data_IF_085324363859
#
_entry.id   IF_085324363859
#
_cell.length_a   1.000
_cell.length_b   1.000
_cell.length_c   1.000
_cell.angle_alpha   90.00
_cell.angle_beta   90.00
_cell.angle_gamma   90.00
#
_symmetry.space_group_name_H-M   'P 1'
#
loop_
_entity.id
_entity.type
_entity.pdbx_description
1 polymer ?
#
# COMPACT_ATOMS: atom_id res chain seq x y z
N UNK A 1 1.03 2.29 -34.77
CA UNK A 1 -0.17 2.34 -33.34
C UNK A 1 -0.65 0.99 -33.06
N UNK A 2 -0.18 0.91 -32.57
CA UNK A 2 -0.49 -0.83 -31.83
C UNK A 2 -0.76 -0.82 -30.27
N UNK A 3 -0.82 -0.26 -29.00
CA UNK A 3 -1.06 -0.74 -28.02
C UNK A 3 -2.37 0.04 -27.19
N UNK A 4 -3.18 0.49 -27.48
CA UNK A 4 -4.26 0.89 -27.26
C UNK A 4 -5.61 -0.14 -26.69
N UNK A 5 -5.59 -1.02 -27.58
CA UNK A 5 -6.30 -2.08 -27.18
C UNK A 5 -6.18 -3.07 -25.78
N UNK A 6 -4.68 -3.49 -25.56
CA UNK A 6 -4.50 -4.01 -24.21
C UNK A 6 -4.28 -2.98 -23.03
N UNK A 7 -4.40 -1.53 -22.97
CA UNK A 7 -4.98 -0.91 -21.65
C UNK A 7 -6.10 -0.88 -21.82
N UNK A 8 -7.09 -0.87 -22.79
CA UNK A 8 -8.74 -1.06 -22.61
C UNK A 8 -9.78 -1.72 -21.98
N UNK A 9 -8.80 -3.14 -22.07
CA UNK A 9 -8.69 -4.42 -21.81
C UNK A 9 -8.44 -4.04 -20.26
N UNK A 10 -7.09 -3.72 -19.96
CA UNK A 10 -6.56 -3.59 -18.49
C UNK A 10 -7.44 -3.03 -17.55
N UNK A 11 -8.03 -1.98 -17.86
CA UNK A 11 -8.57 -0.80 -17.56
C UNK A 11 -9.88 -1.09 -16.85
N UNK A 12 -10.68 -1.87 -17.92
CA UNK A 12 -12.31 -2.43 -17.85
C UNK A 12 -11.91 -3.60 -16.93
N UNK A 13 -11.02 -4.69 -16.59
CA UNK A 13 -10.92 -5.69 -15.80
C UNK A 13 -10.62 -5.18 -14.60
N UNK A 14 -9.68 -4.25 -13.94
CA UNK A 14 -9.14 -3.39 -12.88
C UNK A 14 -10.31 -2.58 -12.49
N UNK A 15 -10.94 -1.95 -12.83
CA UNK A 15 -12.24 -1.30 -12.81
C UNK A 15 -13.26 -2.41 -12.62
N UNK A 16 -13.49 -3.34 -13.04
CA UNK A 16 -14.51 -4.42 -12.58
C UNK A 16 -14.24 -5.15 -11.78
N UNK A 17 -12.91 -5.07 -11.36
CA UNK A 17 -12.32 -5.89 -10.34
C UNK A 17 -12.63 -4.84 -9.00
N UNK A 18 -12.48 -3.58 -9.01
CA UNK A 18 -12.56 -2.98 -7.93
C UNK A 18 -14.46 -2.65 -7.87
N UNK A 19 -14.73 -2.29 -8.75
CA UNK A 19 -16.57 -2.86 -8.65
C UNK A 19 -16.92 -3.64 -7.47
N UNK A 20 -16.27 -5.00 -8.37
CA UNK A 20 -16.86 -6.22 -7.28
C UNK A 20 -15.71 -6.33 -6.04
N UNK A 21 -15.24 -6.15 -5.29
CA UNK A 21 -14.90 -5.46 -4.04
C UNK A 21 -16.08 -4.53 -3.61
N UNK A 22 -16.26 -3.38 -4.07
CA UNK A 22 -16.68 -2.49 -3.60
C UNK A 22 -18.41 -3.22 -3.12
N UNK A 23 -19.10 -3.79 -3.93
CA UNK A 23 -19.94 -4.33 -4.08
C UNK A 23 -20.28 -5.66 -2.83
N UNK A 24 -19.12 -6.18 -2.40
CA UNK A 24 -18.68 -6.99 -1.74
C UNK A 24 -19.19 -6.68 0.03
N UNK A 25 -18.56 -5.39 0.24
CA UNK A 25 -18.33 -4.65 1.28
C UNK A 25 -19.28 -5.15 2.65
N UNK A 26 -20.93 -5.32 1.94
CA UNK A 26 -22.04 -5.78 2.96
C UNK A 26 -21.74 -7.06 3.60
N UNK A 27 -21.29 -8.10 2.75
CA UNK A 27 -21.08 -9.12 2.80
C UNK A 27 -19.58 -9.47 3.05
N UNK A 28 -18.42 -8.74 3.47
CA UNK A 28 -17.08 -9.44 3.69
C UNK A 28 -16.60 -8.29 4.44
N UNK A 29 -15.78 -8.69 6.06
CA UNK A 29 -15.24 -7.70 6.19
C UNK A 29 -13.84 -7.38 5.60
N UNK A 30 -13.14 -8.60 5.51
CA UNK A 30 -11.64 -8.06 4.44
C UNK A 30 -11.77 -7.47 3.27
N UNK A 31 -13.51 -7.47 2.48
CA UNK A 31 -13.44 -6.28 0.97
C UNK A 31 -13.77 -4.85 1.92
N UNK A 32 -14.20 -4.76 3.03
CA UNK A 32 -14.69 -3.25 3.44
C UNK A 32 -13.04 -3.04 4.04
N UNK A 33 -12.55 -3.85 5.18
CA UNK A 33 -11.36 -3.46 5.31
C UNK A 33 -10.56 -2.80 4.21
N UNK A 34 -10.01 -3.64 3.06
CA UNK A 34 -9.63 -2.93 1.91
C UNK A 34 -10.42 -2.01 1.53
N UNK A 35 -11.16 -1.74 1.30
CA UNK A 35 -12.02 -0.51 0.72
C UNK A 35 -11.72 0.90 1.72
N UNK A 36 -12.57 0.45 3.11
CA UNK A 36 -12.26 1.97 4.31
C UNK A 36 -10.18 2.00 4.23
N UNK A 37 -9.29 1.39 4.27
CA UNK A 37 -8.22 1.60 4.52
C UNK A 37 -7.37 2.40 3.33
N UNK A 38 -7.88 1.80 2.30
CA UNK A 38 -7.56 2.46 0.82
C UNK A 38 -8.40 4.09 0.79
N UNK A 39 -9.32 4.13 1.74
CA UNK A 39 -9.92 5.88 1.64
C UNK A 39 -8.96 6.33 2.66
N UNK A 40 -8.29 5.73 3.38
CA UNK A 40 -7.70 6.34 4.34
C UNK A 40 -6.62 6.82 4.00
N UNK A 41 -5.90 6.04 3.43
CA UNK A 41 -4.22 6.04 3.00
C UNK A 41 -4.92 7.37 1.63
N UNK A 42 -5.45 8.11 0.77
CA UNK A 42 -6.13 8.76 -0.10
C UNK A 42 -6.05 10.32 0.43
N UNK A 43 -6.15 10.28 2.12
CA UNK A 43 -6.14 11.72 2.88
C UNK A 43 -5.08 11.53 3.95
N UNK A 44 -4.21 10.84 3.54
CA UNK A 44 -3.00 10.32 4.35
C UNK A 44 -2.58 11.72 4.28
N UNK A 45 -1.49 12.69 5.36
CA UNK A 45 -0.92 13.74 5.06
C UNK A 45 0.38 13.36 4.38
N UNK A 46 0.38 14.15 3.51
CA UNK A 46 2.37 14.33 3.10
C UNK A 46 3.27 15.01 3.68
N UNK A 47 3.83 14.43 5.07
CA UNK A 47 4.51 14.07 6.08
C UNK A 47 5.74 13.87 5.24
N UNK A 48 6.34 14.65 4.32
CA UNK A 48 8.01 14.27 3.87
C UNK A 48 8.35 15.25 4.54
N UNK A 49 10.03 15.32 5.30
CA UNK A 49 10.89 16.30 4.98
C UNK A 49 11.78 16.53 4.21
N UNK A 50 11.37 18.04 3.82
CA UNK A 50 12.50 17.97 2.28
C UNK A 50 13.84 17.41 2.88
N UNK A 51 14.80 17.10 2.06
CA UNK A 51 16.14 16.98 1.96
C UNK A 51 16.54 15.56 2.24
N UNK A 52 15.51 14.47 2.55
CA UNK A 52 15.58 13.15 3.45
C UNK A 52 15.61 12.25 2.03
N UNK A 53 15.98 11.32 2.12
CA UNK A 53 16.29 10.39 1.06
C UNK A 53 14.22 9.35 1.44
N UNK A 54 14.09 9.15 0.30
CA UNK A 54 12.06 8.48 0.83
C UNK A 54 13.00 6.67 0.29
N UNK A 55 12.77 5.94 1.21
CA UNK A 55 12.89 4.55 0.78
C UNK A 55 11.48 3.64 0.99
N UNK A 56 10.92 3.28 0.01
CA UNK A 56 9.80 2.88 -0.16
C UNK A 56 9.52 1.02 -0.01
N UNK A 57 8.91 0.93 0.92
CA UNK A 57 8.64 -0.97 1.09
C UNK A 57 6.99 -1.41 1.01
N UNK A 58 7.13 -1.97 -0.59
CA UNK A 58 5.44 -3.03 -0.21
C UNK A 58 5.91 -4.33 0.10
N UNK A 59 4.91 -4.64 0.68
CA UNK A 59 4.44 -5.82 1.04
C UNK A 59 2.66 -6.38 0.72
N UNK A 60 2.68 -6.96 -0.11
CA UNK A 60 1.55 -7.71 -0.16
C UNK A 60 0.96 -8.71 0.81
N UNK A 61 1.90 -9.11 1.97
CA UNK A 61 1.14 -9.83 3.19
C UNK A 61 2.37 -9.07 4.23
N UNK A 62 1.43 -10.64 5.27
CA UNK A 62 2.32 -9.69 6.75
C UNK A 62 3.41 -10.66 6.45
N UNK A 63 3.51 -12.03 6.03
CA UNK A 63 4.50 -12.75 5.59
C UNK A 63 5.92 -12.21 4.94
N UNK A 64 5.67 -11.60 3.87
CA UNK A 64 6.38 -10.39 3.59
C UNK A 64 7.23 -9.65 3.89
N UNK A 65 5.83 -8.76 4.67
CA UNK A 65 6.52 -7.41 6.02
C UNK A 65 7.91 -8.27 7.01
N UNK A 66 7.26 -9.60 7.47
CA UNK A 66 8.69 -10.72 8.25
C UNK A 66 9.87 -10.47 7.88
N UNK A 67 9.48 -10.83 6.48
CA UNK A 67 11.04 -10.99 5.80
C UNK A 67 11.83 -9.98 5.45
N UNK A 68 10.75 -8.71 5.07
CA UNK A 68 11.40 -7.44 4.71
C UNK A 68 11.95 -6.66 6.26
N UNK A 69 11.19 -6.89 7.29
CA UNK A 69 11.57 -6.60 8.41
C UNK A 69 13.16 -6.32 8.65
N UNK A 70 14.00 -7.33 8.91
CA UNK A 70 15.14 -6.71 9.07
C UNK A 70 16.28 -5.98 8.04
N UNK A 71 15.29 -5.65 6.90
CA UNK A 71 15.66 -4.71 5.61
C UNK A 71 15.61 -3.61 6.54
N UNK A 72 14.37 -3.11 6.85
CA UNK A 72 13.85 -1.85 7.49
C UNK A 72 14.55 -1.40 8.81
N UNK A 73 14.94 -2.46 9.22
CA UNK A 73 15.65 -2.40 10.88
C UNK A 73 17.29 -1.78 10.36
N UNK A 74 17.69 -2.99 9.56
CA UNK A 74 19.33 -2.39 9.01
C UNK A 74 19.80 -0.93 8.27
N UNK A 75 18.22 -0.50 7.60
CA UNK A 75 18.48 1.00 6.88
C UNK A 75 18.10 2.15 7.71
N UNK A 76 17.78 1.81 9.00
CA UNK A 76 17.65 2.79 9.93
C UNK A 76 17.90 3.05 10.74
N UNK A 77 18.91 1.76 11.20
CA UNK A 77 20.18 1.60 12.10
C UNK A 77 21.50 2.48 11.39
N UNK A 78 21.62 2.29 10.00
CA UNK A 78 22.66 2.69 9.42
C UNK A 78 22.42 3.95 8.92
N UNK A 79 21.43 4.40 8.48
CA UNK A 79 21.15 5.98 7.92
C UNK A 79 20.50 6.42 8.38
N UNK A 80 20.11 7.96 9.17
CA UNK A 80 19.93 8.46 9.95
C UNK A 80 19.06 9.22 9.43
N UNK A 81 19.09 9.67 7.84
CA UNK A 81 18.08 11.01 7.44
C UNK A 81 17.43 10.07 5.83
N UNK A 82 16.71 9.31 6.49
CA UNK A 82 16.15 8.33 5.60
C UNK A 82 14.65 8.55 5.82
N UNK A 83 13.81 8.36 5.50
CA UNK A 83 12.14 8.19 5.64
C UNK A 83 11.65 6.77 4.68
N UNK A 84 10.46 5.84 5.89
CA UNK A 84 10.43 4.59 5.40
C UNK A 84 9.04 4.69 4.97
N UNK A 85 8.82 4.74 3.82
CA UNK A 85 7.14 4.06 3.32
C UNK A 85 7.17 3.44 3.41
N UNK A 86 6.01 2.90 3.91
CA UNK A 86 5.53 0.60 4.23
C UNK A 86 3.95 1.40 3.80
N UNK A 87 3.93 0.25 2.41
CA UNK A 87 2.59 0.04 2.06
C UNK A 87 2.32 -1.18 1.81
N UNK A 88 0.82 -1.59 2.28
CA UNK A 88 0.18 -3.25 2.45
C UNK A 88 -0.80 -3.01 1.13
N UNK A 89 -0.85 -3.92 0.72
CA UNK A 89 -1.77 -4.60 -0.38
C UNK A 89 -2.90 -4.96 0.40
N UNK A 90 -2.73 -6.48 1.75
CA UNK A 90 -3.86 -7.34 2.01
C UNK A 90 -4.26 -6.38 3.54
N UNK A 91 -5.27 -6.78 3.86
CA UNK A 91 -5.65 -6.08 4.89
C UNK A 91 -4.86 -6.80 6.42
N UNK A 92 -5.00 -7.84 6.35
CA UNK A 92 -4.24 -8.39 7.40
C UNK A 92 -2.93 -7.95 7.39
N UNK A 93 -1.85 -7.91 6.78
CA UNK A 93 -0.55 -6.81 6.76
C UNK A 93 -0.79 -5.50 7.25
N UNK A 94 -1.36 -4.73 6.52
CA UNK A 94 -1.94 -3.43 7.71
C UNK A 94 -2.59 -3.36 8.48
N UNK A 95 -3.25 -4.20 8.87
CA UNK A 95 -3.91 -4.01 9.92
C UNK A 95 -2.59 -4.30 11.32
N UNK A 96 -2.26 -5.41 10.78
CA UNK A 96 -1.11 -5.91 11.89
C UNK A 96 0.02 -4.75 12.13
N UNK A 97 0.14 -4.33 11.35
CA UNK A 97 1.71 -3.14 11.56
C UNK A 97 1.65 -2.26 10.54
N UNK A 98 0.32 -1.08 10.59
CA UNK A 98 -0.28 0.33 10.11
C UNK A 98 0.24 1.03 11.69
N UNK A 99 0.93 0.90 12.44
CA UNK A 99 1.99 1.03 13.67
C UNK A 99 2.88 1.04 13.72
N UNK A 100 4.02 0.40 12.36
CA UNK A 100 5.32 -0.17 12.74
C UNK A 100 6.14 1.31 13.05
N UNK A 101 6.78 1.43 14.05
CA UNK A 101 7.62 2.65 14.42
C UNK A 101 8.68 2.51 13.57
N UNK A 102 9.12 1.89 12.56
CA UNK A 102 10.29 2.60 12.16
C UNK A 102 9.78 2.92 10.57
N UNK A 103 8.46 2.75 10.42
CA UNK A 103 8.52 3.59 9.34
C UNK A 103 7.91 4.75 8.97
N UNK A 104 7.98 5.84 8.46
CA UNK A 104 7.36 7.12 8.93
C UNK A 104 5.48 7.14 8.46
N UNK A 105 6.23 6.58 7.29
CA UNK A 105 4.49 6.40 6.42
C UNK A 105 4.23 5.14 6.23
N UNK A 106 2.60 4.83 7.29
CA UNK A 106 2.24 3.27 6.63
C UNK A 106 1.13 3.37 6.14
N UNK A 107 0.75 2.86 4.50
CA UNK A 107 -0.46 2.91 4.00
C UNK A 107 -0.79 1.68 3.49
N UNK A 108 -2.29 1.61 2.77
CA UNK A 108 -2.47 1.14 1.85
C UNK A 108 -2.10 1.27 0.72
N UNK A 109 -1.55 0.18 -0.28
CA UNK A 109 -1.13 1.03 -1.84
C UNK A 109 -2.52 1.00 -2.48
N UNK A 110 -2.25 2.45 -3.29
CA UNK A 110 -3.37 2.66 -4.00
C UNK A 110 -3.93 1.41 -4.81
N UNK A 111 -5.33 1.49 -4.94
CA UNK A 111 -6.14 1.01 -6.59
C UNK A 111 -5.46 1.22 -7.87
N UNK A 112 -4.89 0.38 -8.51
CA UNK A 112 -4.18 0.32 -9.70
C UNK A 112 -5.29 1.29 -10.57
N UNK A 113 -4.67 2.08 -10.83
CA UNK A 113 -5.78 3.22 -12.39
C UNK A 113 -5.20 3.85 -12.98
N UNK A 114 -4.67 3.26 -14.11
CA UNK A 114 -4.01 3.72 -15.21
C UNK A 114 -4.26 4.83 -15.77
#
# INVERSE_FOLDING_TARGET
MRVSWSKRLYRLGTGAYQLGIRSATPFSSKARAWTEGRQATASAPESFQPGEAVVWFHCASVGEFEQGRPLIELLKSRYQQIQIVLTFFSPSGYMARKNFALADLVLYLPADNE
#
